data_IF_456227234689
#
_entry.id   IF_456227234689
#
_cell.length_a   1.000
_cell.length_b   1.000
_cell.length_c   1.000
_cell.angle_alpha   90.00
_cell.angle_beta   90.00
_cell.angle_gamma   90.00
#
_symmetry.space_group_name_H-M   'P 1'
#
loop_
_entity.id
_entity.type
_entity.pdbx_description
1 polymer ?
#
# COMPACT_ATOMS: atom_id res chain seq x y z
N UNK A 1 16.28 -8.55 1.69
CA UNK A 1 15.61 -8.12 1.10
C UNK A 1 15.41 -8.67 -0.48
N UNK A 2 14.36 -9.29 -1.13
CA UNK A 2 14.42 -9.48 -2.30
C UNK A 2 12.91 -8.81 -3.00
N UNK A 3 13.31 -9.05 -4.35
CA UNK A 3 12.58 -8.58 -5.26
C UNK A 3 12.32 -10.14 -6.29
N UNK A 4 11.01 -10.12 -6.39
CA UNK A 4 11.21 -11.47 -7.16
C UNK A 4 10.18 -10.97 -8.61
N UNK A 5 10.32 -12.00 -9.63
CA UNK A 5 9.39 -12.09 -10.36
C UNK A 5 8.65 -13.52 -10.14
N UNK A 6 7.39 -13.20 -9.93
CA UNK A 6 6.14 -14.40 -9.61
C UNK A 6 5.43 -14.46 -10.94
N UNK A 7 4.40 -15.23 -10.72
CA UNK A 7 3.40 -15.46 -12.09
C UNK A 7 3.16 -14.15 -12.35
N UNK A 8 2.41 -13.63 -11.25
CA UNK A 8 1.67 -12.48 -11.48
C UNK A 8 2.11 -11.45 -11.74
N UNK A 9 3.45 -11.40 -11.40
CA UNK A 9 4.30 -9.77 -11.78
C UNK A 9 5.25 -9.68 -11.27
N UNK A 10 5.57 -8.37 -10.34
CA UNK A 10 6.56 -8.27 -9.71
C UNK A 10 6.39 -7.99 -8.57
N UNK A 11 7.12 -9.02 -7.64
CA UNK A 11 6.28 -9.31 -6.21
C UNK A 11 7.68 -8.24 -5.16
N UNK A 12 7.08 -7.42 -4.59
CA UNK A 12 7.99 -7.01 -3.15
C UNK A 12 7.98 -7.72 -2.15
N UNK A 13 8.69 -8.47 -1.61
CA UNK A 13 8.75 -9.51 -0.59
C UNK A 13 8.20 -8.88 0.59
N UNK A 14 8.62 -7.87 1.19
CA UNK A 14 7.75 -6.90 2.29
C UNK A 14 7.95 -5.63 2.47
N UNK A 15 7.04 -5.08 2.96
CA UNK A 15 6.71 -3.55 3.39
C UNK A 15 6.82 -3.56 4.82
N UNK A 16 7.56 -2.72 5.30
CA UNK A 16 7.26 -2.12 6.69
C UNK A 16 6.69 -1.04 7.23
N UNK A 17 5.14 -1.47 7.72
CA UNK A 17 4.33 -0.26 8.34
C UNK A 17 4.80 -0.09 9.97
N UNK A 18 4.38 1.25 10.24
CA UNK A 18 4.23 1.85 11.40
C UNK A 18 3.07 2.83 11.99
N UNK A 19 2.58 1.95 12.98
CA UNK A 19 1.05 2.69 13.26
C UNK A 19 0.72 2.51 14.65
N UNK A 20 0.37 3.47 15.23
CA UNK A 20 -0.07 3.27 16.56
C UNK A 20 1.09 2.52 17.58
N UNK A 21 2.18 3.31 16.79
CA UNK A 21 3.49 3.39 17.79
C UNK A 21 4.00 1.11 17.96
N UNK A 22 2.87 0.83 16.96
CA UNK A 22 3.26 -0.41 16.32
C UNK A 22 4.07 -0.93 15.62
N UNK A 23 4.57 -2.08 14.81
CA UNK A 23 5.43 -1.93 13.50
C UNK A 23 4.91 -3.64 13.00
N UNK A 24 4.65 -3.45 11.98
CA UNK A 24 4.20 -5.04 11.18
C UNK A 24 5.19 -5.16 9.95
N UNK A 25 5.48 -5.99 9.54
CA UNK A 25 5.82 -6.07 8.07
C UNK A 25 4.97 -6.87 7.49
N UNK A 26 4.41 -6.45 5.99
CA UNK A 26 2.86 -7.45 5.36
C UNK A 26 4.35 -7.98 4.04
N UNK A 27 4.45 -8.69 3.65
CA UNK A 27 4.60 -9.53 2.57
C UNK A 27 3.88 -9.88 1.67
N UNK A 28 4.37 -9.92 0.65
CA UNK A 28 4.04 -10.13 -0.86
C UNK A 28 3.10 -9.02 -1.25
N UNK A 29 3.91 -7.73 -1.75
CA UNK A 29 3.13 -6.87 -1.91
C UNK A 29 3.47 -7.39 -4.04
N UNK A 30 2.67 -6.69 -4.83
CA UNK A 30 2.86 -6.51 -5.90
C UNK A 30 3.28 -4.89 -6.64
N UNK A 31 3.92 -5.13 -7.28
CA UNK A 31 4.40 -3.35 -7.84
C UNK A 31 3.64 -3.25 -8.46
N UNK A 32 2.61 -2.51 -8.97
CA UNK A 32 1.98 -2.02 -10.21
C UNK A 32 2.28 -0.56 -10.45
N UNK A 33 2.81 -0.42 -12.06
CA UNK A 33 2.86 0.66 -12.06
C UNK A 33 1.56 1.59 -12.96
N UNK A 34 0.87 0.31 -12.99
CA UNK A 34 -0.70 1.38 -13.53
C UNK A 34 -1.26 1.66 -12.30
N UNK A 35 -1.13 1.34 -11.11
CA UNK A 35 -2.03 2.11 -10.10
C UNK A 35 -1.16 3.46 -9.90
N UNK A 36 -2.37 4.18 -9.06
CA UNK A 36 -2.15 5.74 -8.60
C UNK A 36 -1.62 5.30 -7.21
N UNK A 37 -2.65 4.59 -6.59
CA UNK A 37 -2.74 4.47 -5.39
C UNK A 37 -1.92 2.82 -4.84
N UNK A 38 -1.89 2.90 -3.13
CA UNK A 38 -1.55 1.74 -2.52
C UNK A 38 -2.49 0.97 -1.87
N UNK A 39 -3.03 -0.15 -2.03
CA UNK A 39 -3.68 -1.05 -1.36
C UNK A 39 -2.87 -1.93 -0.40
N UNK A 40 -4.01 -2.10 0.81
CA UNK A 40 -3.36 -3.62 1.03
C UNK A 40 -4.41 -3.88 1.86
N UNK A 41 -4.42 -5.65 1.93
CA UNK A 41 -5.41 -6.39 2.50
C UNK A 41 -5.87 -6.16 3.84
N UNK A 42 -7.13 -5.53 4.33
CA UNK A 42 -7.52 -4.63 5.51
C UNK A 42 -7.02 -5.76 6.82
N UNK A 43 -7.29 -6.98 6.75
CA UNK A 43 -7.26 -8.28 7.33
C UNK A 43 -5.48 -8.54 8.21
N UNK A 44 -4.68 -8.13 7.10
CA UNK A 44 -3.39 -8.74 7.18
C UNK A 44 -2.81 -7.13 8.46
N UNK A 45 -3.50 -6.47 8.35
CA UNK A 45 -3.09 -5.00 9.23
C UNK A 45 -3.87 -4.78 10.38
N UNK A 46 -4.63 -5.91 11.13
CA UNK A 46 -5.51 -5.46 12.17
C UNK A 46 -4.85 -5.14 13.46
N UNK A 47 -3.34 -6.17 13.79
CA UNK A 47 -3.13 -6.06 14.81
C UNK A 47 -2.26 -4.98 15.01
N UNK A 48 -2.22 -4.28 14.20
CA UNK A 48 -1.07 -2.47 13.88
C UNK A 48 -2.40 -1.85 14.46
N UNK A 49 -3.91 -1.89 14.93
CA UNK A 49 -5.03 -1.23 15.11
C UNK A 49 -5.71 -0.25 13.81
N UNK A 50 -5.58 -0.87 12.78
CA UNK A 50 -5.78 -0.43 11.58
C UNK A 50 -7.18 -0.95 11.69
N UNK A 51 -8.50 -0.64 11.14
CA UNK A 51 -9.91 -1.06 11.01
C UNK A 51 -10.32 0.41 10.60
N UNK A 52 -11.64 0.03 10.17
CA UNK A 52 -12.48 1.25 9.23
C UNK A 52 -12.76 2.03 10.76
N UNK A 53 -13.13 3.23 11.06
CA UNK A 53 -13.63 3.63 11.69
C UNK A 53 -14.43 5.04 11.17
N UNK A 54 -15.68 5.59 12.19
CA UNK A 54 -16.95 6.00 11.79
C UNK A 54 -16.45 7.43 10.81
N UNK A 55 -15.16 8.10 11.09
CA UNK A 55 -14.73 8.96 9.88
C UNK A 55 -14.03 8.72 9.10
N UNK A 56 -13.54 7.74 8.64
CA UNK A 56 -12.33 7.27 7.68
C UNK A 56 -13.49 7.76 6.11
N UNK A 57 -12.25 7.84 5.53
CA UNK A 57 -12.22 8.42 4.06
C UNK A 57 -13.06 6.96 3.22
N UNK A 58 -13.93 6.85 3.23
CA UNK A 58 -14.24 5.50 2.34
C UNK A 58 -14.15 6.19 0.89
N UNK A 59 -12.99 4.87 -0.08
CA UNK A 59 -12.92 5.14 -1.33
C UNK A 59 -13.69 4.12 -2.08
N UNK A 60 -13.17 4.23 -3.41
CA UNK A 60 -13.33 3.40 -4.35
C UNK A 60 -12.38 3.06 -5.39
N UNK A 61 -11.77 1.91 -5.10
CA UNK A 61 -10.99 1.52 -6.40
C UNK A 61 -11.55 0.55 -7.39
N UNK A 62 -10.88 0.87 -8.61
CA UNK A 62 -11.02 0.65 -9.70
C UNK A 62 -9.84 -0.38 -10.66
N UNK A 63 -10.25 -1.23 -10.98
CA UNK A 63 -9.64 -2.77 -11.60
C UNK A 63 -10.37 -3.09 -12.62
N UNK A 64 -9.69 -4.39 -12.98
CA UNK A 64 -10.57 -5.16 -13.75
C UNK A 64 -11.74 -5.65 -13.17
N UNK A 65 -11.52 -5.89 -12.14
CA UNK A 65 -12.76 -6.97 -11.44
C UNK A 65 -13.68 -5.87 -11.04
N UNK A 66 -13.68 -4.85 -11.65
CA UNK A 66 -14.84 -3.17 -11.58
C UNK A 66 -14.58 -2.61 -10.45
N UNK A 67 -15.39 -2.61 -9.16
CA UNK A 67 -15.48 -1.29 -8.46
C UNK A 67 -15.02 -2.03 -7.06
N UNK A 68 -14.77 -1.86 -6.31
CA UNK A 68 -14.23 -2.45 -5.05
C UNK A 68 -14.18 -0.95 -3.69
N UNK A 69 -14.49 -1.17 -2.30
CA UNK A 69 -14.62 -0.54 -1.61
C UNK A 69 -13.30 -0.59 -0.84
N UNK A 70 -12.62 0.51 -0.15
CA UNK A 70 -11.64 0.37 0.84
C UNK A 70 -11.92 1.98 1.61
N UNK A 71 -11.30 1.44 2.40
CA UNK A 71 -11.07 2.78 3.53
C UNK A 71 -9.91 3.44 3.65
N UNK A 72 -9.65 4.15 3.83
CA UNK A 72 -8.29 5.06 3.29
C UNK A 72 -7.86 5.30 4.84
N UNK A 73 -6.68 5.75 5.17
CA UNK A 73 -5.75 5.60 6.75
C UNK A 73 -4.88 6.56 6.04
N UNK A 74 -4.27 7.71 7.05
CA UNK A 74 -2.72 7.25 7.34
C UNK A 74 -2.08 7.19 7.88
N UNK A 75 -0.73 6.40 7.89
CA UNK A 75 -0.06 5.47 8.24
C UNK A 75 1.47 5.81 9.07
N UNK A 76 2.14 6.49 10.09
CA UNK A 76 3.10 6.73 10.58
C UNK A 76 4.53 7.31 9.52
N UNK A 77 4.81 5.43 9.24
CA UNK A 77 5.80 6.00 8.42
C UNK A 77 5.62 4.34 7.47
N UNK A 78 6.56 4.15 6.11
CA UNK A 78 6.45 3.06 5.71
C UNK A 78 7.57 2.81 5.16
N UNK A 79 8.36 1.66 5.20
CA UNK A 79 9.85 1.27 4.79
C UNK A 79 9.90 -0.04 3.70
N UNK A 80 10.62 0.11 2.95
CA UNK A 80 10.87 -1.18 1.97
C UNK A 80 12.09 -0.72 1.19
N UNK A 81 12.62 -1.72 0.57
CA UNK A 81 14.47 -1.49 -0.14
C UNK A 81 14.89 -0.16 0.52
N UNK A 82 15.00 -0.01 1.43
CA UNK A 82 15.74 1.61 2.03
C UNK A 82 15.16 2.22 1.58
N UNK A 83 13.93 2.35 1.24
CA UNK A 83 13.10 3.32 0.60
C UNK A 83 12.51 4.05 2.36
N UNK A 84 11.88 5.14 2.95
CA UNK A 84 10.87 5.74 4.16
C UNK A 84 10.14 6.68 3.68
N UNK A 85 8.88 6.58 4.01
CA UNK A 85 8.10 7.78 4.10
C UNK A 85 7.35 7.44 5.15
N UNK A 86 6.96 8.90 5.43
CA UNK A 86 6.13 9.39 6.92
C UNK A 86 4.43 9.39 6.80
N UNK A 87 3.90 9.79 7.33
CA UNK A 87 2.48 10.39 6.75
C UNK A 87 1.72 9.52 5.36
N UNK A 88 1.72 8.36 4.99
CA UNK A 88 1.60 7.58 3.99
C UNK A 88 0.14 7.61 4.01
N UNK A 89 -0.68 7.83 3.00
CA UNK A 89 -1.67 7.55 2.39
C UNK A 89 -2.06 5.61 1.87
N UNK A 90 -2.74 5.25 2.75
CA UNK A 90 -3.16 3.14 2.57
C UNK A 90 -4.16 3.34 2.33
N UNK A 91 -5.22 2.53 1.12
CA UNK A 91 -6.14 2.17 0.91
C UNK A 91 -6.27 0.79 1.79
N UNK A 92 -7.38 0.29 2.62
CA UNK A 92 -7.35 -0.77 3.10
C UNK A 92 -9.00 -1.41 2.68
N UNK A 93 -8.40 -2.80 1.99
CA UNK A 93 -10.11 -3.44 1.38
C UNK A 93 -9.55 -4.67 0.95
N UNK A 94 -10.87 -5.37 0.70
CA UNK A 94 -11.18 -6.81 -0.09
C UNK A 94 -10.58 -6.89 -0.82
N UNK A 95 -9.86 -6.28 -1.95
CA UNK A 95 -9.63 -6.17 -2.92
C UNK A 95 -8.64 -7.26 -3.56
N UNK A 96 -8.14 -8.54 -3.19
CA UNK A 96 -7.52 -9.18 -3.21
C UNK A 96 -8.20 -10.73 -2.96
N UNK A 97 -7.83 -11.44 -3.92
CA UNK A 97 -8.87 -12.96 -3.37
C UNK A 97 -7.81 -13.43 -2.21
N UNK A 98 -8.52 -13.90 -1.63
CA UNK A 98 -7.75 -14.44 -0.27
C UNK A 98 -8.88 -14.69 0.82
N UNK A 99 -9.54 -16.08 0.04
CA UNK A 99 -10.48 -16.64 1.07
C UNK A 99 -10.04 -17.35 2.19
N UNK A 100 -8.88 -17.47 2.70
CA UNK A 100 -7.77 -17.96 3.80
C UNK A 100 -7.46 -17.20 4.96
N UNK A 101 -7.98 -17.11 6.89
CA UNK A 101 -7.69 -16.19 7.33
C UNK A 101 -6.09 -16.74 8.05
N UNK A 102 -5.27 -16.89 6.67
CA UNK A 102 -3.80 -16.87 6.88
C UNK A 102 -3.13 -16.08 5.98
N UNK A 103 -3.07 -14.75 6.68
CA UNK A 103 -2.10 -14.40 6.07
C UNK A 103 -0.39 -14.51 6.22
N UNK A 104 0.50 -15.21 5.41
CA UNK A 104 1.33 -15.47 5.19
C UNK A 104 2.52 -15.13 3.96
N UNK A 105 3.61 -15.89 4.08
CA UNK A 105 4.58 -15.11 3.13
C UNK A 105 4.10 -15.71 1.59
N UNK A 106 3.14 -16.46 1.37
CA UNK A 106 3.27 -17.18 0.22
C UNK A 106 1.69 -16.51 -0.37
N UNK A 107 0.44 -15.70 0.10
CA UNK A 107 0.02 -15.02 -0.10
C UNK A 107 0.04 -13.69 -0.80
N UNK A 108 -0.80 -12.72 -1.97
CA UNK A 108 -0.53 -11.78 -2.22
C UNK A 108 -1.25 -10.53 -1.18
N UNK A 109 -0.41 -9.76 0.00
CA UNK A 109 -1.66 -9.26 1.01
C UNK A 109 -1.97 -7.24 0.70
N UNK A 110 -1.30 -7.56 -1.08
CA UNK A 110 -1.37 -5.81 -1.21
C UNK A 110 -0.78 -5.65 -2.41
N UNK A 111 -1.19 -4.16 -2.84
CA UNK A 111 -0.55 -4.13 -4.33
C UNK A 111 -0.05 -2.73 -3.87
N UNK A 112 1.32 -2.27 -4.14
CA UNK A 112 2.15 -0.89 -4.34
C UNK A 112 1.66 -0.11 -5.49
N UNK A 113 1.21 1.26 -5.22
CA UNK A 113 0.90 2.32 -6.99
C UNK A 113 2.57 2.69 -7.08
N UNK A 114 2.65 2.93 -7.82
CA UNK A 114 3.70 3.58 -8.61
C UNK A 114 3.48 4.87 -9.71
N UNK A 115 2.21 4.82 -10.01
CA UNK A 115 1.77 5.62 -10.99
C UNK A 115 1.51 7.12 -10.42
N UNK A 116 2.37 7.91 -10.75
CA UNK A 116 2.64 9.39 -10.55
C UNK A 116 1.08 9.74 -10.49
N UNK A 117 0.69 9.95 -9.36
CA UNK A 117 -0.73 10.76 -9.01
C UNK A 117 -0.73 12.35 -9.33
N UNK A 118 0.23 13.03 -9.03
CA UNK A 118 0.47 14.25 -9.08
C UNK A 118 -0.96 15.48 -9.62
N UNK A 119 -1.45 15.47 -8.34
CA UNK A 119 -2.77 16.27 -8.49
C UNK A 119 -1.68 17.62 -7.73
N UNK A 120 -1.73 18.56 -8.56
CA UNK A 120 -1.12 19.77 -8.10
C UNK A 120 -1.58 20.75 -7.24
N UNK A 121 -1.19 21.05 -6.20
CA UNK A 121 -1.84 22.32 -5.15
C UNK A 121 -2.13 21.88 -3.69
N UNK A 122 -1.78 20.67 -3.55
CA UNK A 122 -1.93 20.63 -2.07
C UNK A 122 -0.99 19.71 -1.24
N UNK A 123 -0.75 19.63 0.21
CA UNK A 123 0.06 19.18 1.16
C UNK A 123 -0.89 17.55 1.37
N UNK A 124 -0.96 17.27 0.02
CA UNK A 124 -0.96 16.22 0.02
C UNK A 124 0.04 14.88 0.68
N UNK A 125 -0.55 14.01 1.56
CA UNK A 125 -0.03 12.88 1.96
C UNK A 125 0.63 11.98 0.80
N UNK A 126 1.55 11.50 1.13
CA UNK A 126 1.91 10.51 -0.12
C UNK A 126 1.18 9.34 -0.43
N UNK A 127 0.80 8.69 -2.08
CA UNK A 127 0.18 7.55 -2.17
C UNK A 127 0.54 6.88 -2.65
N UNK A 128 1.87 7.10 -3.27
CA UNK A 128 2.27 6.13 -4.19
C UNK A 128 4.06 6.43 -3.85
N UNK A 129 4.97 5.69 -4.61
CA UNK A 129 6.50 5.42 -4.66
C UNK A 129 6.78 6.09 -5.93
N UNK A 130 7.59 7.13 -6.42
CA UNK A 130 8.42 7.19 -7.60
C UNK A 130 9.85 6.71 -7.18
N UNK A 131 10.17 5.54 -7.80
CA UNK A 131 11.72 5.04 -8.31
C UNK A 131 12.43 5.54 -8.94
N UNK A 132 13.45 6.31 -9.01
CA UNK A 132 14.38 6.98 -9.86
C UNK A 132 15.92 6.45 -9.96
N UNK A 133 16.58 5.90 -10.66
CA UNK A 133 17.82 5.59 -10.77
C UNK A 133 18.91 6.16 -9.87
N UNK A 134 18.61 7.54 -9.37
CA UNK A 134 19.88 8.68 -8.75
C UNK A 134 19.17 8.76 -7.46
N UNK A 135 18.33 9.15 -7.17
CA UNK A 135 17.68 9.74 -5.98
C UNK A 135 16.20 9.22 -5.68
N UNK A 136 16.21 8.71 -4.27
CA UNK A 136 14.46 8.14 -3.80
C UNK A 136 13.70 9.46 -3.62
N UNK A 137 12.50 9.27 -3.85
CA UNK A 137 11.76 10.58 -3.35
C UNK A 137 10.31 9.60 -3.40
N UNK A 138 9.73 10.01 -2.30
CA UNK A 138 7.79 10.05 -2.00
C UNK A 138 7.55 11.29 -2.67
N UNK A 139 6.36 11.14 -3.48
CA UNK A 139 5.91 12.02 -4.40
C UNK A 139 5.08 12.61 -3.33
N UNK A 140 5.42 13.58 -2.81
CA UNK A 140 4.35 14.93 -2.13
C UNK A 140 4.23 15.70 -3.46
N UNK A 141 3.11 15.74 -3.57
CA UNK A 141 2.40 17.25 -4.28
C UNK A 141 2.98 18.20 -4.08
N UNK A 142 3.68 19.03 -5.81
CA UNK A 142 3.37 20.35 -5.48
C UNK A 142 2.36 21.20 -5.94
#
# INVERSE_FOLDING_TARGET
MQIEIGADGIILRSLKLHHNGKEKEVYNLVLDTGAAETIIYRHAVRELGIYLEENDEFVFMRGIGGREPAFRKSVQAVEFLGFSASDFLIDFGDAMEGEDEEFDEETVNGLLGLADSATAGSRSPVRCFCIHRSRSCAVTGA
#
